data_IF_995735694861
#
_entry.id   IF_995735694861
#
_cell.length_a   1.000
_cell.length_b   1.000
_cell.length_c   1.000
_cell.angle_alpha   90.00
_cell.angle_beta   90.00
_cell.angle_gamma   90.00
#
_symmetry.space_group_name_H-M   'P 1'
#
loop_
_entity.id
_entity.type
_entity.pdbx_description
1 polymer ?
#
# COMPACT_ATOMS: atom_id res chain seq x y z
N UNK A 1 -20.39 -35.52 -27.89
CA UNK A 1 -19.68 -34.89 -26.67
C UNK A 1 -18.27 -34.13 -26.96
N UNK A 2 -18.67 -33.04 -26.65
CA UNK A 2 -17.58 -31.72 -26.80
C UNK A 2 -16.90 -31.25 -25.56
N UNK A 3 -15.58 -31.58 -25.50
CA UNK A 3 -14.77 -31.25 -24.09
C UNK A 3 -14.45 -29.84 -24.34
N UNK A 4 -15.30 -29.21 -23.46
CA UNK A 4 -14.78 -27.45 -23.40
C UNK A 4 -13.46 -27.25 -22.58
N UNK A 5 -12.23 -27.34 -23.38
CA UNK A 5 -11.30 -26.96 -22.63
C UNK A 5 -12.14 -25.77 -21.61
N UNK A 6 -11.15 -25.26 -20.68
CA UNK A 6 -11.05 -24.16 -19.90
C UNK A 6 -10.48 -23.67 -20.52
N UNK A 7 -10.49 -22.44 -21.19
CA UNK A 7 -9.61 -21.48 -21.56
C UNK A 7 -8.98 -20.36 -20.01
N UNK A 8 -8.18 -20.70 -19.40
CA UNK A 8 -7.69 -19.68 -18.22
C UNK A 8 -7.96 -18.66 -18.62
N UNK A 9 -8.34 -17.68 -18.63
CA UNK A 9 -8.52 -16.09 -18.83
C UNK A 9 -7.57 -15.33 -17.82
N UNK A 10 -6.44 -14.68 -19.08
CA UNK A 10 -5.72 -13.47 -18.56
C UNK A 10 -6.81 -12.42 -18.73
N UNK A 11 -6.91 -12.30 -16.68
CA UNK A 11 -7.03 -10.41 -16.63
C UNK A 11 -6.15 -9.39 -17.20
N UNK A 12 -6.30 -8.77 -17.99
CA UNK A 12 -5.85 -7.46 -18.02
C UNK A 12 -5.38 -6.39 -16.70
N UNK A 13 -4.57 -5.35 -16.52
CA UNK A 13 -4.36 -4.44 -16.26
C UNK A 13 -4.99 -3.19 -16.51
N UNK A 14 -5.60 -1.98 -15.59
CA UNK A 14 -6.18 -1.37 -15.76
C UNK A 14 -4.83 -0.31 -15.38
N UNK A 15 -4.35 1.12 -16.24
CA UNK A 15 -3.21 1.87 -15.46
C UNK A 15 -3.64 2.89 -14.88
N UNK A 16 -3.58 3.35 -13.95
CA UNK A 16 -4.65 4.40 -13.17
C UNK A 16 -3.52 5.80 -12.93
N UNK A 17 -2.47 5.45 -13.14
CA UNK A 17 -1.17 6.37 -13.31
C UNK A 17 -0.10 6.19 -13.99
N UNK A 18 0.35 6.74 -15.09
CA UNK A 18 1.86 6.15 -15.46
C UNK A 18 2.47 7.81 -15.60
N UNK A 19 3.82 6.96 -15.43
CA UNK A 19 5.17 7.54 -14.82
C UNK A 19 6.06 7.49 -16.62
N UNK A 20 5.47 8.52 -17.26
CA UNK A 20 6.19 8.93 -19.01
C UNK A 20 7.61 8.96 -19.02
N UNK A 21 8.27 9.69 -18.10
CA UNK A 21 9.89 10.03 -17.97
C UNK A 21 10.18 10.69 -16.88
N UNK A 22 11.72 10.79 -16.69
CA UNK A 22 12.22 11.60 -15.58
C UNK A 22 13.20 12.91 -16.67
N UNK A 23 12.94 13.35 -15.71
CA UNK A 23 13.46 15.11 -16.22
C UNK A 23 15.31 15.42 -15.31
N UNK A 24 15.17 15.00 -14.02
CA UNK A 24 16.40 14.70 -12.97
C UNK A 24 16.43 14.14 -11.83
N UNK A 25 17.27 13.29 -11.24
CA UNK A 25 17.00 12.81 -9.98
C UNK A 25 18.21 13.03 -9.22
N UNK A 26 17.98 13.65 -7.91
CA UNK A 26 19.31 14.24 -7.17
C UNK A 26 18.72 14.04 -6.12
N UNK A 27 20.01 13.98 -5.11
CA UNK A 27 20.40 13.69 -3.67
C UNK A 27 21.49 14.97 -3.25
N UNK A 28 21.58 15.90 -2.95
CA UNK A 28 22.04 17.17 -2.67
C UNK A 28 21.66 17.61 -1.24
N UNK A 29 22.89 17.90 -0.70
CA UNK A 29 22.98 19.11 0.62
C UNK A 29 22.83 20.99 0.05
N UNK A 30 21.85 21.23 -0.10
CA UNK A 30 21.25 22.74 0.29
C UNK A 30 21.89 23.72 1.15
N UNK A 31 22.89 24.23 0.55
CA UNK A 31 23.74 24.62 1.96
C UNK A 31 22.82 25.96 2.48
N UNK A 32 23.38 26.54 3.51
CA UNK A 32 22.50 27.88 4.52
C UNK A 32 22.46 29.12 3.12
N UNK A 33 21.99 29.72 3.04
CA UNK A 33 22.02 30.80 2.35
C UNK A 33 21.29 30.76 0.82
N UNK A 34 21.55 29.45 0.96
CA UNK A 34 20.87 29.40 -0.96
C UNK A 34 19.50 29.58 -0.86
N UNK A 35 19.77 30.17 -2.08
CA UNK A 35 18.06 30.84 -2.22
C UNK A 35 18.03 30.86 -4.06
N UNK A 36 16.83 29.84 -4.53
CA UNK A 36 17.16 29.36 -5.90
C UNK A 36 16.03 30.70 -6.75
N UNK A 37 16.46 30.97 -7.91
CA UNK A 37 15.29 31.97 -8.39
C UNK A 37 14.20 31.03 -8.81
N UNK A 38 13.15 31.71 -8.96
CA UNK A 38 11.78 31.15 -9.37
C UNK A 38 11.40 30.44 -10.63
N UNK A 39 11.51 28.95 -10.36
CA UNK A 39 11.40 28.45 -11.87
C UNK A 39 9.98 27.56 -11.90
N UNK A 40 10.05 27.43 -13.44
CA UNK A 40 8.48 26.75 -13.61
C UNK A 40 9.40 25.64 -14.95
N UNK A 41 8.58 24.54 -15.09
CA UNK A 41 9.17 23.38 -15.82
C UNK A 41 7.95 22.85 -16.30
N UNK A 42 7.61 21.74 -17.91
CA UNK A 42 6.52 21.32 -18.05
C UNK A 42 6.60 19.28 -17.72
N UNK A 43 7.09 19.18 -16.17
CA UNK A 43 7.10 18.06 -15.25
C UNK A 43 6.33 18.47 -13.63
N UNK A 44 6.39 17.69 -12.99
CA UNK A 44 6.00 17.27 -11.96
C UNK A 44 7.59 17.16 -11.31
N UNK A 45 7.79 17.82 -10.03
CA UNK A 45 8.80 17.84 -9.65
C UNK A 45 8.07 17.25 -7.37
N UNK A 46 8.87 16.46 -7.22
CA UNK A 46 8.78 15.42 -6.28
C UNK A 46 10.05 16.84 -5.31
N UNK A 47 9.48 16.64 -4.43
CA UNK A 47 10.97 17.49 -3.38
C UNK A 47 10.36 16.69 -1.80
N UNK A 48 11.61 16.09 -1.10
CA UNK A 48 11.41 15.02 0.11
C UNK A 48 12.63 15.66 0.73
N UNK A 49 12.13 16.11 2.01
CA UNK A 49 13.87 16.16 3.00
C UNK A 49 14.27 15.35 3.54
N UNK A 50 15.58 14.98 3.93
CA UNK A 50 15.59 13.79 4.71
C UNK A 50 16.81 13.88 5.83
N UNK A 51 16.70 15.24 5.65
CA UNK A 51 17.41 15.91 7.05
C UNK A 51 17.24 17.84 7.02
N UNK A 52 17.06 18.51 7.80
CA UNK A 52 17.10 20.04 8.24
C UNK A 52 15.68 20.43 7.57
N UNK A 53 15.78 21.92 7.25
CA UNK A 53 14.15 22.24 6.83
C UNK A 53 14.37 23.31 5.04
N UNK A 54 13.71 23.41 4.74
CA UNK A 54 13.69 24.51 3.84
C UNK A 54 12.49 25.17 3.63
N UNK A 55 12.60 26.28 3.46
CA UNK A 55 11.62 27.35 2.67
C UNK A 55 11.06 27.22 1.32
N UNK A 56 9.90 26.89 1.17
CA UNK A 56 9.31 26.44 0.01
C UNK A 56 7.79 27.76 -0.65
N UNK A 57 8.45 28.29 -1.76
CA UNK A 57 7.13 28.81 -2.60
C UNK A 57 6.63 27.95 -3.83
N UNK A 58 5.13 27.44 -3.46
CA UNK A 58 5.13 26.12 -4.97
C UNK A 58 3.44 26.62 -4.89
N UNK A 59 2.95 27.69 -6.35
CA UNK A 59 1.76 27.77 -6.50
C UNK A 59 0.55 28.54 -5.38
N UNK A 60 0.10 27.60 -4.68
CA UNK A 60 -0.42 28.33 -3.60
C UNK A 60 -0.27 28.09 -2.62
N UNK A 61 0.56 27.38 -2.05
CA UNK A 61 1.60 27.11 -0.61
C UNK A 61 3.30 27.79 -0.67
N UNK A 62 3.13 28.59 0.42
CA UNK A 62 3.91 29.00 0.78
C UNK A 62 4.66 28.86 2.24
N UNK A 63 5.67 28.52 2.43
CA UNK A 63 5.66 27.75 4.19
C UNK A 63 6.98 26.87 4.22
N UNK A 64 7.40 26.16 5.11
CA UNK A 64 8.82 24.87 5.23
C UNK A 64 8.07 24.23 5.00
N UNK A 65 8.97 23.04 4.52
CA UNK A 65 9.53 21.60 4.34
C UNK A 65 10.66 21.18 5.07
N UNK A 66 9.95 20.06 6.00
CA UNK A 66 10.72 20.01 7.43
C UNK A 66 11.35 18.38 7.28
N UNK A 67 12.20 17.92 7.71
CA UNK A 67 12.61 16.50 7.67
C UNK A 67 11.48 15.25 7.76
N UNK A 68 11.63 14.65 6.99
CA UNK A 68 10.57 13.30 6.29
C UNK A 68 9.32 14.01 5.81
N UNK A 69 8.76 15.21 5.55
CA UNK A 69 8.04 15.97 4.53
C UNK A 69 8.45 15.96 3.47
N UNK A 70 7.28 15.64 2.47
CA UNK A 70 7.35 15.66 0.86
C UNK A 70 6.53 16.66 0.62
N UNK A 71 6.49 17.66 -0.90
CA UNK A 71 5.96 18.26 -1.73
C UNK A 71 6.08 17.34 -2.92
N UNK A 72 5.10 17.59 -4.04
CA UNK A 72 5.39 17.74 -5.41
C UNK A 72 4.67 19.04 -5.90
N UNK A 73 5.34 19.82 -6.44
CA UNK A 73 5.25 21.16 -7.36
C UNK A 73 4.52 20.91 -8.81
N UNK A 74 3.62 21.28 -9.52
CA UNK A 74 2.90 20.37 -10.42
C UNK A 74 3.69 21.27 -11.52
N UNK A 75 3.39 20.26 -13.19
CA UNK A 75 3.69 20.62 -13.70
C UNK A 75 3.27 22.40 -14.02
N UNK A 76 4.32 23.46 -14.66
CA UNK A 76 3.82 24.79 -15.22
C UNK A 76 3.78 25.51 -13.98
N UNK A 77 4.01 25.30 -13.24
CA UNK A 77 3.85 25.61 -11.62
C UNK A 77 4.87 26.61 -10.80
N UNK A 78 5.15 27.78 -10.98
CA UNK A 78 6.15 28.81 -10.38
C UNK A 78 6.90 28.37 -9.18
N UNK A 79 7.77 27.84 -8.82
CA UNK A 79 8.31 27.43 -7.60
C UNK A 79 10.04 27.70 -7.41
N UNK A 80 10.09 27.68 -5.72
CA UNK A 80 11.47 28.12 -5.46
C UNK A 80 11.84 28.37 -4.01
N UNK A 81 13.06 27.62 -3.84
CA UNK A 81 13.47 27.25 -2.65
C UNK A 81 14.69 28.04 -1.77
N UNK A 82 14.64 27.48 -0.87
CA UNK A 82 15.10 28.39 0.43
C UNK A 82 15.60 27.97 1.27
N UNK A 83 16.83 27.69 2.00
CA UNK A 83 17.59 27.19 2.59
C UNK A 83 18.36 28.44 3.83
N UNK A 84 17.88 29.10 4.89
CA UNK A 84 17.65 30.15 5.76
C UNK A 84 19.07 29.87 6.80
N UNK A 85 18.58 28.46 7.49
CA UNK A 85 19.41 28.30 9.11
C UNK A 85 20.13 27.53 8.96
N UNK A 86 19.67 26.14 8.72
CA UNK A 86 20.17 25.13 9.01
C UNK A 86 20.03 24.29 7.46
N UNK A 87 21.60 23.75 7.27
CA UNK A 87 21.43 23.12 5.28
C UNK A 87 20.68 21.63 5.55
N UNK A 88 20.19 21.49 4.48
CA UNK A 88 18.88 20.64 4.47
C UNK A 88 19.54 19.47 3.41
N UNK A 89 19.40 18.07 3.40
CA UNK A 89 19.38 17.32 2.87
C UNK A 89 18.22 16.68 2.19
N UNK A 90 18.14 16.85 0.25
CA UNK A 90 16.88 16.92 -0.61
C UNK A 90 17.05 15.95 -1.25
N UNK A 91 15.77 15.06 -1.55
CA UNK A 91 15.95 14.23 -3.03
C UNK A 91 14.67 15.11 -3.52
N UNK A 92 15.31 15.24 -4.84
CA UNK A 92 14.56 15.87 -5.93
C UNK A 92 14.55 15.07 -7.54
N UNK A 93 13.05 14.77 -7.28
CA UNK A 93 12.96 14.10 -8.54
C UNK A 93 11.93 14.36 -9.31
N UNK A 94 12.38 15.22 -10.65
CA UNK A 94 11.55 15.78 -11.78
C UNK A 94 11.17 14.74 -12.58
N UNK A 95 9.26 14.11 -13.08
CA UNK A 95 9.06 13.54 -13.54
C UNK A 95 8.09 13.93 -14.42
N UNK A 96 7.72 12.74 -15.51
CA UNK A 96 6.80 13.90 -16.53
C UNK A 96 5.31 12.62 -15.69
N UNK A 97 4.31 12.95 -15.24
CA UNK A 97 3.13 12.14 -14.79
C UNK A 97 2.21 13.77 -14.73
N UNK A 98 1.10 13.44 -15.35
CA UNK A 98 -0.12 13.59 -15.73
C UNK A 98 -1.35 13.71 -14.59
N UNK A 99 -1.25 13.22 -13.71
CA UNK A 99 -2.25 13.04 -13.09
C UNK A 99 -3.07 13.76 -11.80
N UNK A 100 -4.63 14.24 -12.00
CA UNK A 100 -5.28 15.01 -10.52
C UNK A 100 -4.79 14.55 -9.43
N UNK A 101 -4.78 13.33 -9.34
CA UNK A 101 -3.97 12.96 -8.01
C UNK A 101 -3.20 12.96 -7.45
N UNK A 102 -2.31 13.85 -7.74
CA UNK A 102 -1.06 14.38 -7.22
C UNK A 102 -1.33 16.06 -6.43
N UNK A 103 -2.94 16.65 -7.19
CA UNK A 103 -2.93 17.98 -6.76
C UNK A 103 -2.76 18.22 -5.27
N UNK A 104 -3.58 17.07 -4.30
CA UNK A 104 -3.36 17.81 -2.73
C UNK A 104 -1.77 17.17 -2.09
N UNK A 105 -1.07 17.35 -3.37
CA UNK A 105 0.84 17.38 -2.54
C UNK A 105 1.36 18.50 -3.16
N UNK A 106 0.20 19.60 -3.52
CA UNK A 106 1.15 20.26 -4.24
C UNK A 106 0.75 21.63 -3.30
N UNK A 107 -0.55 21.43 -2.42
CA UNK A 107 -1.43 22.36 -1.84
C UNK A 107 -0.30 22.68 -0.13
N UNK A 108 -0.08 21.17 0.02
CA UNK A 108 0.69 21.25 1.68
C UNK A 108 1.68 20.24 1.65
N UNK A 109 2.79 20.30 2.71
CA UNK A 109 3.47 19.01 2.88
C UNK A 109 3.15 17.83 3.46
N UNK A 110 3.76 17.17 3.07
CA UNK A 110 3.06 15.88 3.50
C UNK A 110 3.91 15.04 3.90
N UNK A 111 3.70 14.40 5.74
CA UNK A 111 4.75 13.77 6.64
C UNK A 111 5.24 11.99 5.97
N UNK A 112 6.14 11.90 4.96
CA UNK A 112 6.04 10.38 4.49
C UNK A 112 6.13 9.35 5.57
N UNK A 113 5.18 8.10 5.07
CA UNK A 113 5.44 7.56 6.12
C UNK A 113 6.87 6.08 6.38
N UNK A 114 6.93 5.40 7.29
CA UNK A 114 8.15 4.89 7.44
C UNK A 114 8.85 3.71 6.01
N UNK A 115 6.65 3.30 5.61
CA UNK A 115 7.09 2.30 4.66
C UNK A 115 7.56 3.11 3.39
N UNK A 116 7.09 3.93 2.75
CA UNK A 116 7.81 4.97 1.60
C UNK A 116 8.82 5.37 1.51
N UNK A 117 9.79 5.26 2.67
CA UNK A 117 10.84 6.18 3.11
C UNK A 117 12.13 5.21 1.97
N UNK A 118 11.93 3.63 2.33
CA UNK A 118 13.36 3.07 1.50
C UNK A 118 12.54 2.97 0.00
N UNK A 119 11.88 3.22 -0.52
CA UNK A 119 11.44 3.10 -1.40
C UNK A 119 11.93 4.25 -2.45
N UNK A 120 12.41 5.70 -1.77
CA UNK A 120 12.91 6.77 -2.25
C UNK A 120 14.32 6.91 -2.73
N UNK A 121 15.07 5.68 -1.40
CA UNK A 121 16.63 5.07 -1.78
C UNK A 121 16.45 4.01 -2.66
N UNK A 122 15.79 3.39 -3.03
CA UNK A 122 16.19 2.02 -3.91
C UNK A 122 15.56 2.86 -5.21
N UNK A 123 14.78 4.24 -5.52
CA UNK A 123 14.39 4.95 -6.75
C UNK A 123 15.93 5.44 -7.23
N UNK A 124 16.49 6.36 -6.17
CA UNK A 124 17.71 7.13 -6.56
C UNK A 124 18.64 5.95 -6.47
N UNK A 125 18.82 4.67 -5.81
CA UNK A 125 19.20 3.99 -6.60
C UNK A 125 19.40 3.00 -7.81
N UNK A 126 18.54 2.82 -8.40
CA UNK A 126 18.38 2.41 -9.47
C UNK A 126 18.55 3.52 -10.36
N UNK A 127 18.46 4.78 -10.45
CA UNK A 127 18.64 5.91 -11.11
C UNK A 127 20.12 5.92 -11.02
N UNK A 128 21.19 5.64 -10.08
CA UNK A 128 22.23 5.85 -10.40
C UNK A 128 23.47 4.68 -11.39
N UNK A 129 22.23 3.71 -11.59
CA UNK A 129 22.68 2.75 -12.47
C UNK A 129 21.99 3.44 -14.02
N UNK A 130 21.11 3.96 -14.35
CA UNK A 130 21.11 4.80 -15.48
C UNK A 130 21.36 5.61 -15.90
N UNK A 131 21.01 6.67 -14.93
CA UNK A 131 22.38 8.23 -15.11
C UNK A 131 23.42 8.56 -15.12
N UNK A 132 23.73 9.31 -15.44
CA UNK A 132 25.40 9.49 -15.25
C UNK A 132 25.64 11.16 -14.08
N UNK A 133 26.11 10.91 -13.42
CA UNK A 133 26.72 11.89 -12.43
C UNK A 133 26.78 13.37 -13.42
N UNK A 134 26.68 14.37 -12.82
CA UNK A 134 26.68 14.77 -11.20
C UNK A 134 25.04 14.54 -10.60
N UNK A 135 24.88 13.97 -9.05
CA UNK A 135 23.46 13.73 -8.89
C UNK A 135 23.49 14.84 -7.87
N UNK A 136 24.36 15.98 -7.27
CA UNK A 136 24.32 16.87 -6.31
C UNK A 136 24.51 18.43 -7.04
N UNK A 137 23.65 18.65 -8.35
CA UNK A 137 23.82 19.64 -8.78
C UNK A 137 22.71 20.27 -8.95
N UNK A 138 21.67 21.32 -8.14
CA UNK A 138 20.55 21.57 -7.87
C UNK A 138 20.17 22.01 -9.76
N UNK A 139 18.84 22.18 -9.55
CA UNK A 139 17.71 22.81 -10.87
C UNK A 139 18.66 22.07 -12.43
N UNK A 140 19.16 21.03 -12.08
CA UNK A 140 19.85 20.15 -13.57
C UNK A 140 18.42 19.57 -13.76
N UNK A 141 18.75 19.86 -15.07
CA UNK A 141 17.37 18.95 -15.95
C UNK A 141 17.47 18.33 -17.29
N UNK A 142 19.06 18.01 -17.66
CA UNK A 142 19.73 17.32 -18.54
C UNK A 142 20.36 16.31 -17.90
N UNK A 143 20.31 15.34 -17.05
CA UNK A 143 20.42 14.24 -16.79
C UNK A 143 21.11 13.22 -18.05
N UNK A 144 22.04 12.91 -18.39
CA UNK A 144 22.79 11.72 -19.64
C UNK A 144 22.02 10.18 -19.07
N UNK A 145 21.72 9.66 -20.06
CA UNK A 145 21.86 8.05 -19.30
C UNK A 145 23.16 7.65 -19.93
N UNK A 146 23.54 6.65 -19.28
CA UNK A 146 24.27 5.58 -19.37
C UNK A 146 24.50 4.96 -20.76
N UNK A 147 25.63 4.51 -21.45
CA UNK A 147 25.57 4.07 -22.47
C UNK A 147 25.27 2.47 -22.59
N UNK A 148 25.30 1.50 -21.24
CA UNK A 148 24.95 0.56 -20.84
C UNK A 148 24.62 0.43 -19.19
N UNK A 149 23.79 -0.06 -18.85
CA UNK A 149 22.91 -0.46 -17.69
C UNK A 149 22.20 -1.79 -17.40
N UNK A 150 22.20 -2.06 -16.29
CA UNK A 150 21.35 -3.53 -16.32
C UNK A 150 20.24 -3.38 -16.87
N UNK A 151 20.03 -4.55 -17.24
CA UNK A 151 18.63 -5.02 -18.08
C UNK A 151 17.39 -4.73 -17.21
N UNK A 152 16.47 -4.00 -17.90
CA UNK A 152 15.42 -3.41 -17.44
C UNK A 152 15.39 -1.95 -16.39
N UNK A 153 16.18 -1.46 -16.30
CA UNK A 153 16.87 -1.06 -15.04
C UNK A 153 15.52 0.65 -15.18
N UNK A 154 15.57 0.78 -16.66
CA UNK A 154 14.99 1.91 -17.05
C UNK A 154 12.89 1.49 -16.48
N UNK A 155 12.92 -0.30 -17.02
CA UNK A 155 11.12 -0.39 -16.59
C UNK A 155 11.24 -0.32 -14.73
N UNK A 156 12.49 -0.35 -14.59
CA UNK A 156 12.26 -0.74 -12.83
C UNK A 156 12.22 0.53 -12.27
N UNK A 157 12.88 1.50 -12.67
CA UNK A 157 12.63 2.82 -12.03
C UNK A 157 11.23 3.45 -11.61
N UNK A 158 10.50 3.75 -13.48
CA UNK A 158 9.46 3.88 -13.62
C UNK A 158 8.22 2.94 -13.08
N UNK A 159 8.80 1.20 -12.83
CA UNK A 159 8.14 0.71 -11.73
C UNK A 159 7.70 1.12 -10.21
N UNK A 160 8.92 1.33 -9.75
CA UNK A 160 9.08 1.86 -8.00
C UNK A 160 8.52 3.21 -8.25
N UNK A 161 8.35 4.31 -9.48
CA UNK A 161 7.83 5.69 -9.20
C UNK A 161 6.65 5.23 -9.36
N UNK A 162 6.05 4.35 -9.99
CA UNK A 162 4.47 4.37 -9.92
C UNK A 162 3.75 3.63 -8.91
N UNK A 163 4.53 2.55 -8.28
CA UNK A 163 4.22 1.99 -7.04
C UNK A 163 4.39 2.95 -5.74
N UNK A 164 5.72 3.95 -5.99
CA UNK A 164 5.73 4.84 -4.70
C UNK A 164 4.72 5.94 -4.86
N UNK A 165 4.31 6.25 -5.96
CA UNK A 165 3.04 7.28 -6.00
C UNK A 165 1.53 6.73 -5.65
N UNK A 166 1.50 5.67 -6.10
CA UNK A 166 0.41 5.10 -6.06
C UNK A 166 -0.19 4.45 -4.45
N UNK A 167 1.51 4.03 -4.03
CA UNK A 167 1.01 4.28 -2.53
C UNK A 167 0.85 5.28 -1.66
N UNK A 168 1.28 6.26 -1.89
CA UNK A 168 1.42 7.78 -1.57
C UNK A 168 -0.18 7.80 -1.60
N UNK A 169 -0.28 7.95 -2.19
CA UNK A 169 -1.88 8.57 -2.88
C UNK A 169 -3.23 7.53 -1.58
N UNK A 170 -3.08 6.51 -1.75
CA UNK A 170 -3.68 5.10 -1.18
C UNK A 170 -3.70 5.98 0.19
N UNK A 171 -2.28 6.41 0.98
CA UNK A 171 -2.14 6.42 2.38
C UNK A 171 -2.43 7.87 2.29
N UNK A 172 -2.62 8.60 1.56
CA UNK A 172 -2.93 10.27 1.85
C UNK A 172 -4.70 10.16 1.76
N UNK A 173 -5.18 9.21 0.82
CA UNK A 173 -6.70 9.22 0.76
C UNK A 173 -7.29 8.35 1.73
N UNK A 174 -6.44 7.35 2.57
CA UNK A 174 -7.01 6.27 3.60
C UNK A 174 -7.75 7.60 4.98
N UNK A 175 -8.51 7.28 5.16
CA UNK A 175 -9.34 8.70 6.55
C UNK A 175 -8.00 8.91 7.35
N UNK A 176 -7.99 9.71 7.70
CA UNK A 176 -6.95 10.35 8.81
C UNK A 176 -7.59 9.80 9.86
N UNK A 177 -7.39 8.27 10.55
CA UNK A 177 -7.88 7.97 12.17
C UNK A 177 -6.25 8.46 13.24
N UNK A 178 -6.15 9.38 13.27
CA UNK A 178 -5.91 10.36 14.51
C UNK A 178 -4.03 9.52 15.09
N UNK A 179 -3.61 10.49 14.76
CA UNK A 179 -1.83 10.03 15.75
C UNK A 179 -1.23 9.02 16.02
N UNK A 180 -0.31 9.03 15.40
CA UNK A 180 1.29 7.78 16.11
C UNK A 180 0.42 6.40 15.83
N UNK A 181 1.95 5.30 15.66
CA UNK A 181 2.68 3.81 15.26
C UNK A 181 1.42 3.30 15.61
N UNK A 182 0.10 3.44 16.78
CA UNK A 182 -1.13 2.82 16.89
C UNK A 182 -2.47 3.36 15.81
N UNK A 183 -2.41 3.93 15.21
CA UNK A 183 -3.83 4.26 14.03
C UNK A 183 -2.62 3.67 12.66
N UNK A 184 -1.63 3.81 12.46
CA UNK A 184 -0.77 2.79 11.58
C UNK A 184 -1.40 1.04 11.67
N UNK A 185 -1.06 0.68 13.10
CA UNK A 185 -1.23 -0.26 13.35
C UNK A 185 -2.93 -0.89 13.15
N UNK A 186 -3.94 0.18 13.04
CA UNK A 186 -5.40 -0.20 13.36
C UNK A 186 -5.72 -0.27 12.01
N UNK A 187 -5.22 0.94 10.96
CA UNK A 187 -5.32 1.08 9.69
C UNK A 187 -4.84 -0.61 8.79
N UNK A 188 -3.63 -0.77 9.42
CA UNK A 188 -3.45 -2.50 8.71
C UNK A 188 -3.93 -3.33 9.09
N UNK A 189 -5.02 -3.23 10.35
CA UNK A 189 -5.43 -4.08 10.76
C UNK A 189 -6.84 -3.86 10.19
N UNK A 190 -7.74 -2.94 9.60
CA UNK A 190 -8.52 -2.76 8.91
C UNK A 190 -8.28 -3.27 7.37
N UNK A 191 -7.25 -3.06 6.56
CA UNK A 191 -7.03 -3.89 5.46
C UNK A 191 -6.45 -5.31 5.69
N UNK A 192 -6.48 -5.72 6.77
CA UNK A 192 -6.10 -7.70 6.87
C UNK A 192 -7.73 -7.73 7.29
N UNK A 193 -8.72 -7.36 7.75
CA UNK A 193 -9.99 -7.38 7.91
C UNK A 193 -10.46 -7.50 6.50
N UNK A 194 -10.40 -6.75 5.62
CA UNK A 194 -11.36 -6.42 4.53
C UNK A 194 -10.59 -7.54 3.26
N UNK A 195 -9.32 -7.78 3.81
CA UNK A 195 -8.92 -9.14 3.18
C UNK A 195 -9.42 -10.31 3.61
N UNK A 196 -9.63 -10.55 4.87
CA UNK A 196 -10.16 -11.58 5.59
C UNK A 196 -11.82 -12.10 4.83
N UNK A 197 -12.43 -11.14 4.90
CA UNK A 197 -13.56 -11.00 4.05
C UNK A 197 -13.73 -11.53 2.77
N UNK A 198 -13.22 -11.00 2.20
CA UNK A 198 -12.86 -11.43 1.02
C UNK A 198 -12.37 -12.79 -0.05
N UNK A 199 -11.47 -13.03 1.21
CA UNK A 199 -10.92 -14.31 0.97
C UNK A 199 -10.95 -15.57 2.01
N UNK A 200 -12.01 -15.29 2.41
CA UNK A 200 -11.89 -16.22 3.91
C UNK A 200 -12.56 -18.32 3.56
N UNK A 201 -12.69 -17.78 2.85
CA UNK A 201 -12.58 -19.50 1.81
C UNK A 201 -11.27 -19.96 1.50
N UNK A 202 -10.19 -19.20 1.14
CA UNK A 202 -8.81 -19.25 1.03
C UNK A 202 -8.40 -20.57 2.69
N UNK A 203 -7.52 -21.06 1.91
CA UNK A 203 -6.36 -21.31 2.63
C UNK A 203 -5.47 -19.72 3.87
N UNK A 204 -5.93 -19.28 4.92
CA UNK A 204 -5.08 -17.94 5.49
C UNK A 204 -4.39 -18.51 6.65
N UNK A 205 -3.42 -18.04 6.57
CA UNK A 205 -2.57 -18.25 7.92
C UNK A 205 -2.15 -16.92 8.34
N UNK A 206 -1.79 -16.46 10.16
CA UNK A 206 -1.48 -15.80 10.78
C UNK A 206 0.15 -15.26 9.91
N UNK A 207 0.99 -16.26 9.99
CA UNK A 207 2.50 -15.69 9.38
C UNK A 207 2.36 -15.29 8.06
N UNK A 208 1.39 -16.07 6.86
CA UNK A 208 1.01 -15.19 5.75
C UNK A 208 0.56 -14.09 5.79
N UNK A 209 -0.63 -13.57 6.72
CA UNK A 209 -0.69 -12.19 6.68
C UNK A 209 0.11 -11.32 7.11
N UNK A 210 1.18 -11.46 8.18
CA UNK A 210 2.08 -11.30 8.54
C UNK A 210 3.18 -10.58 7.74
N UNK A 211 3.68 -11.37 6.80
CA UNK A 211 4.35 -11.36 5.70
C UNK A 211 3.54 -10.10 4.57
N UNK A 212 2.04 -10.79 4.30
CA UNK A 212 1.63 -9.61 2.90
C UNK A 212 1.34 -8.35 3.60
N UNK A 213 1.39 -7.99 4.85
CA UNK A 213 1.08 -6.86 5.92
C UNK A 213 2.05 -6.01 6.16
N UNK A 214 3.37 -6.39 6.17
CA UNK A 214 4.50 -6.26 6.46
C UNK A 214 4.18 -5.80 8.31
N UNK A 215 3.78 -6.59 9.12
CA UNK A 215 3.87 -6.73 10.19
C UNK A 215 4.25 -8.05 11.54
N UNK A 216 4.21 -8.07 12.44
CA UNK A 216 4.34 -9.02 13.32
C UNK A 216 3.50 -9.80 14.05
N UNK A 217 2.94 -11.19 14.77
CA UNK A 217 2.27 -11.98 15.10
C UNK A 217 1.61 -11.00 16.31
N UNK A 218 2.94 -10.16 17.65
CA UNK A 218 1.94 -9.85 18.38
C UNK A 218 1.23 -8.28 17.82
N UNK A 219 2.14 -7.30 16.70
CA UNK A 219 1.44 -6.29 16.42
C UNK A 219 -0.16 -6.91 15.98
N UNK A 220 -0.45 -7.41 14.86
CA UNK A 220 -1.45 -7.79 14.41
C UNK A 220 -2.39 -8.89 15.26
N UNK A 221 -1.98 -8.96 16.21
CA UNK A 221 -3.01 -9.68 17.22
C UNK A 221 -3.43 -8.80 18.10
N UNK A 222 -2.68 -7.75 18.35
CA UNK A 222 -3.13 -6.85 19.73
C UNK A 222 -4.01 -6.17 18.68
N UNK A 223 -3.73 -5.27 17.45
CA UNK A 223 -4.28 -3.98 16.90
C UNK A 223 -6.09 -5.15 16.08
N UNK A 224 -5.96 -5.91 15.51
CA UNK A 224 -7.08 -6.62 15.24
C UNK A 224 -7.85 -7.31 16.22
N UNK A 225 -7.40 -7.54 17.21
CA UNK A 225 -8.82 -7.69 18.39
C UNK A 225 -8.95 -6.42 18.89
N UNK A 226 -8.35 -5.24 18.83
CA UNK A 226 -8.99 -3.94 19.43
C UNK A 226 -10.25 -3.09 18.56
N UNK A 227 -9.69 -3.80 17.08
CA UNK A 227 -10.83 -3.36 15.84
C UNK A 227 -11.88 -4.12 16.28
N UNK A 228 -11.64 -5.39 16.04
CA UNK A 228 -12.93 -6.27 15.83
C UNK A 228 -13.60 -6.94 17.45
N UNK A 229 -13.04 -6.67 18.29
CA UNK A 229 -13.15 -7.65 19.54
C UNK A 229 -12.51 -8.94 19.54
N UNK A 230 -12.30 -9.75 18.34
CA UNK A 230 -12.08 -11.08 18.08
C UNK A 230 -10.18 -10.99 17.85
N UNK A 231 -9.99 -12.15 17.89
CA UNK A 231 -8.68 -13.45 17.05
C UNK A 231 -9.06 -13.24 15.74
N UNK A 232 -7.60 -13.05 14.77
CA UNK A 232 -7.83 -13.20 13.53
C UNK A 232 -8.73 -14.87 13.27
N UNK A 233 -8.10 -15.84 13.93
CA UNK A 233 -8.70 -17.09 13.74
C UNK A 233 -9.96 -17.09 13.95
N UNK A 234 -10.57 -17.03 15.24
CA UNK A 234 -11.83 -16.72 15.68
C UNK A 234 -12.84 -16.07 14.86
N UNK A 235 -12.23 -15.08 13.74
CA UNK A 235 -13.06 -14.14 13.17
C UNK A 235 -12.94 -14.64 11.74
N UNK A 236 -11.96 -15.42 11.31
CA UNK A 236 -11.91 -16.18 10.10
C UNK A 236 -13.44 -16.83 10.37
N UNK A 237 -13.32 -17.90 11.70
CA UNK A 237 -13.91 -19.08 11.50
C UNK A 237 -15.42 -18.44 11.14
N UNK A 238 -15.68 -17.23 11.77
CA UNK A 238 -17.30 -16.75 12.28
C UNK A 238 -17.63 -16.59 10.98
N UNK A 239 -16.62 -16.36 9.77
CA UNK A 239 -16.56 -15.91 8.29
C UNK A 239 -17.74 -16.94 8.03
N UNK A 240 -17.00 -18.13 8.46
CA UNK A 240 -17.19 -19.79 7.19
C UNK A 240 -17.94 -20.26 7.91
N UNK A 241 -18.49 -20.13 8.96
CA UNK A 241 -19.59 -20.37 9.76
C UNK A 241 -20.56 -20.11 9.15
N UNK A 242 -21.19 -18.82 8.30
CA UNK A 242 -22.52 -18.70 7.50
C UNK A 242 -22.53 -19.45 6.24
N UNK A 243 -21.18 -20.27 5.76
CA UNK A 243 -21.17 -20.66 4.70
C UNK A 243 -21.30 -22.17 5.03
N UNK A 244 -21.19 -22.81 6.16
CA UNK A 244 -21.61 -23.96 6.93
C UNK A 244 -22.86 -24.25 7.04
N UNK A 245 -23.56 -23.51 7.74
CA UNK A 245 -24.79 -23.60 7.86
C UNK A 245 -25.25 -23.43 6.66
N UNK A 246 -25.18 -23.18 5.89
CA UNK A 246 -25.33 -23.11 4.25
C UNK A 246 -25.87 -23.92 3.53
N UNK A 247 -23.96 -25.10 3.73
CA UNK A 247 -23.80 -26.79 3.22
C UNK A 247 -24.58 -27.77 3.93
N UNK A 248 -24.54 -27.21 5.14
CA UNK A 248 -25.29 -28.44 6.58
C UNK A 248 -26.48 -28.20 5.62
N UNK A 249 -27.26 -27.34 5.36
CA UNK A 249 -28.75 -27.31 4.54
C UNK A 249 -29.24 -27.90 3.54
N UNK A 250 -27.57 -27.40 2.22
CA UNK A 250 -28.32 -28.09 1.36
C UNK A 250 -27.77 -29.76 1.28
N UNK A 251 -27.24 -30.26 2.54
CA UNK A 251 -26.96 -31.94 2.68
C UNK A 251 -26.41 -32.85 1.82
N UNK A 252 -26.07 -32.05 0.75
CA UNK A 252 -24.52 -32.90 -0.12
C UNK A 252 -23.74 -33.64 0.31
N UNK A 253 -22.87 -32.76 1.47
CA UNK A 253 -21.35 -32.73 1.99
C UNK A 253 -21.47 -33.43 3.36
N UNK A 254 -21.08 -34.17 4.11
CA UNK A 254 -20.71 -34.78 5.51
C UNK A 254 -19.97 -33.29 6.49
N UNK A 255 -19.87 -33.63 7.35
CA UNK A 255 -19.76 -32.35 8.46
C UNK A 255 -17.97 -32.63 8.40
N UNK A 256 -17.50 -33.91 7.93
CA UNK A 256 -15.96 -33.76 8.07
C UNK A 256 -15.79 -32.85 6.15
N UNK A 257 -16.18 -33.31 5.35
CA UNK A 257 -16.05 -32.41 4.14
C UNK A 257 -16.27 -30.85 4.23
N UNK A 258 -17.51 -31.02 5.04
CA UNK A 258 -17.74 -29.39 4.96
C UNK A 258 -16.48 -28.38 5.77
N UNK A 259 -16.12 -29.26 7.01
CA UNK A 259 -14.59 -28.66 8.08
C UNK A 259 -13.48 -28.41 7.19
N UNK A 260 -13.17 -29.60 6.15
CA UNK A 260 -12.40 -29.65 5.06
C UNK A 260 -12.57 -28.36 4.03
N UNK A 261 -13.76 -28.07 3.45
CA UNK A 261 -14.02 -27.25 1.99
C UNK A 261 -13.86 -25.80 2.64
N UNK A 262 -14.38 -25.44 3.98
CA UNK A 262 -14.09 -24.27 4.76
C UNK A 262 -13.04 -23.96 5.29
N UNK A 263 -11.61 -25.00 5.34
CA UNK A 263 -10.41 -24.77 5.70
C UNK A 263 -10.06 -25.00 7.07
N UNK A 264 -11.03 -25.47 7.96
CA UNK A 264 -11.35 -25.46 9.32
C UNK A 264 -9.66 -26.75 9.38
N UNK A 265 -9.09 -26.07 11.28
CA UNK A 265 -8.25 -27.02 11.26
C UNK A 265 -8.10 -28.51 11.26
N UNK A 266 -9.40 -28.49 12.21
CA UNK A 266 -9.69 -30.29 11.99
C UNK A 266 -11.24 -30.14 12.15
N UNK A 267 -12.15 -31.41 11.86
CA UNK A 267 -13.67 -31.73 12.17
C UNK A 267 -13.59 -31.23 13.77
N UNK A 268 -12.98 -31.92 14.46
CA UNK A 268 -13.04 -31.40 15.80
C UNK A 268 -13.41 -30.03 16.17
N UNK A 269 -12.33 -29.26 15.68
CA UNK A 269 -12.43 -27.88 16.25
C UNK A 269 -13.42 -26.91 15.33
N UNK A 270 -14.11 -27.53 14.44
CA UNK A 270 -15.59 -26.94 13.50
C UNK A 270 -16.62 -27.23 14.43
N UNK A 271 -16.47 -28.19 14.73
CA UNK A 271 -17.91 -28.73 15.73
C UNK A 271 -17.78 -28.48 16.97
N UNK A 272 -16.90 -28.26 17.46
CA UNK A 272 -16.72 -27.46 19.07
C UNK A 272 -17.13 -26.01 18.53
N UNK A 273 -16.50 -25.44 17.52
CA UNK A 273 -16.84 -23.78 17.07
C UNK A 273 -17.96 -23.73 16.80
N UNK A 274 -19.00 -24.51 15.87
CA UNK A 274 -20.42 -24.57 15.71
C UNK A 274 -20.65 -24.75 16.80
N UNK A 275 -21.01 -25.49 17.46
CA UNK A 275 -21.61 -25.76 18.69
C UNK A 275 -21.71 -24.24 19.80
N UNK A 276 -20.59 -24.16 19.86
CA UNK A 276 -19.97 -23.37 20.92
C UNK A 276 -21.07 -21.37 20.30
N UNK A 277 -21.37 -21.22 19.11
CA UNK A 277 -21.65 -20.65 18.18
C UNK A 277 -23.57 -20.61 18.06
N UNK A 278 -23.94 -22.45 17.71
CA UNK A 278 -25.23 -22.12 17.45
C UNK A 278 -25.74 -23.20 18.49
N UNK A 279 -25.33 -23.61 19.80
CA UNK A 279 -25.73 -24.21 20.67
C UNK A 279 -26.17 -25.70 20.04
N UNK A 280 -25.85 -26.08 19.33
CA UNK A 280 -25.99 -27.58 18.25
C UNK A 280 -25.11 -28.24 17.95
N UNK A 281 -24.76 -29.58 18.11
CA UNK A 281 -23.91 -30.08 16.55
C UNK A 281 -23.91 -29.46 15.52
N UNK A 282 -22.89 -29.48 14.69
CA UNK A 282 -23.44 -29.66 13.04
C UNK A 282 -24.30 -30.72 12.59
N UNK A 283 -24.74 -31.73 12.79
CA UNK A 283 -25.02 -32.95 12.46
C UNK A 283 -26.50 -32.83 13.00
N UNK A 284 -27.09 -32.34 14.34
CA UNK A 284 -27.95 -31.78 14.95
C UNK A 284 -28.68 -30.59 14.07
N UNK A 285 -27.97 -29.42 13.82
CA UNK A 285 -28.02 -28.68 12.87
C UNK A 285 -29.03 -29.05 11.70
N UNK A 286 -27.73 -29.97 11.12
CA UNK A 286 -28.67 -30.84 9.78
C UNK A 286 -29.60 -31.41 10.18
N UNK A 287 -30.14 -32.38 10.56
CA UNK A 287 -30.95 -33.05 11.26
C UNK A 287 -32.33 -32.28 11.36
N UNK A 288 -32.12 -31.29 12.75
CA UNK A 288 -33.26 -30.44 12.51
C UNK A 288 -33.96 -29.48 11.52
N UNK A 289 -32.98 -29.09 10.49
CA UNK A 289 -33.60 -28.59 8.92
C UNK A 289 -34.32 -29.59 8.78
N UNK A 290 -34.00 -30.97 8.06
CA UNK A 290 -34.04 -32.16 7.47
C UNK A 290 -35.69 -32.31 8.09
N UNK A 291 -35.92 -32.30 9.42
CA UNK A 291 -37.28 -32.66 9.69
C UNK A 291 -38.32 -31.44 10.08
N UNK A 292 -37.82 -29.80 9.51
CA UNK A 292 -38.69 -28.61 8.82
C UNK A 292 -39.22 -29.07 7.94
N UNK A 293 -38.70 -29.44 7.27
CA UNK A 293 -39.11 -29.79 5.49
C UNK A 293 -39.44 -30.79 5.08
N UNK A 294 -39.29 -32.15 5.39
CA UNK A 294 -40.32 -33.40 5.43
C UNK A 294 -41.59 -33.46 5.99
N UNK A 295 -41.83 -32.65 7.05
CA UNK A 295 -43.23 -32.10 8.07
C UNK A 295 -44.03 -31.02 7.42
#
# INVERSE_FOLDING_TARGET
MSTQGKNGGVHGFSAELAVTGIANMQYFEMPVGYSSHPDSHPFCELIYVDSGEIGVKSGAYTGRLKKNELLIHRMGEPHSLQCDEVAANLIIIGLACDSERLIPFSCAPIALSESLQPMLVEIIKEGRNVFLPPYDIPNRTDMEKRTAFPFGADQLIRNLLECFLIKLIREHEAPHLGEGVQAADDLRAGEILQYLENNYLERITLPELCFLFGTNKTTLTRAFRRLTGDTVVGYLARLRLHTAKRMLREGKLSVTEIAEALNFSSVHYFTRFFRKHENMAPSEYASSIRARFEG
#
